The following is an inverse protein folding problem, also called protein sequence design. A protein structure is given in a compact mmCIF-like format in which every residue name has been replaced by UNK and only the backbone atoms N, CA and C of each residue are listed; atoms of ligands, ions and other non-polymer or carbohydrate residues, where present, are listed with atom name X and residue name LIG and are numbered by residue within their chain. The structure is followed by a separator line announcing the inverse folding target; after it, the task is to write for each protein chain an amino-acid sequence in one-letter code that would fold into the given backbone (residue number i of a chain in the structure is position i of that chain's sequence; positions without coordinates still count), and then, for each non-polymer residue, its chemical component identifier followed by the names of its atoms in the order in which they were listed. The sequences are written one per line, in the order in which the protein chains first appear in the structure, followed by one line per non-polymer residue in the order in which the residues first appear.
data_IF_262047886199
#
_entry.id   IF_262047886199
#
_cell.length_a   1.000
_cell.length_b   1.000
_cell.length_c   1.000
_cell.angle_alpha   90.00
_cell.angle_beta   90.00
_cell.angle_gamma   90.00
#
_symmetry.space_group_name_H-M   'P 1'
#
loop_
_entity.id
_entity.type
_entity.pdbx_description
1 polymer ?
#
# COMPACT_ATOMS: atom_id res chain seq x y z
N UNK A 1 4.11 12.53 -6.99
CA UNK A 1 4.01 11.01 -8.09
C UNK A 1 4.55 11.65 -9.72
N UNK A 2 4.38 12.15 -9.73
CA UNK A 2 5.13 12.57 -11.77
C UNK A 2 6.12 12.12 -11.51
N UNK A 3 7.32 12.47 -10.55
CA UNK A 3 8.60 11.67 -11.14
C UNK A 3 8.36 10.31 -11.37
N UNK A 4 7.47 9.50 -10.71
CA UNK A 4 7.98 7.87 -10.43
C UNK A 4 6.42 7.74 -12.20
N UNK A 5 6.02 8.54 -11.70
CA UNK A 5 5.05 8.01 -13.58
C UNK A 5 5.88 8.62 -14.68
N UNK A 6 6.64 9.40 -14.49
CA UNK A 6 7.76 9.29 -16.10
C UNK A 6 8.37 8.10 -16.06
N UNK A 7 8.97 8.43 -14.74
CA UNK A 7 10.01 7.04 -14.60
C UNK A 7 9.80 5.64 -15.38
N UNK A 8 8.32 5.05 -14.65
CA UNK A 8 7.61 4.38 -15.20
C UNK A 8 7.46 4.18 -16.04
N UNK A 9 6.97 5.54 -17.34
CA UNK A 9 6.40 6.02 -18.56
C UNK A 9 6.58 4.88 -19.57
N UNK A 10 7.75 3.99 -19.96
CA UNK A 10 8.22 3.23 -21.14
C UNK A 10 8.06 2.08 -20.59
N UNK A 11 7.41 1.33 -19.17
CA UNK A 11 7.28 0.34 -18.91
C UNK A 11 5.90 -0.39 -19.33
N UNK A 12 6.49 -1.87 -20.03
CA UNK A 12 5.01 -2.50 -20.31
C UNK A 12 4.00 -2.66 -19.35
N UNK A 13 3.01 -2.14 -20.07
CA UNK A 13 1.68 -2.18 -19.15
C UNK A 13 1.30 -3.59 -18.52
N UNK A 14 1.07 -4.37 -19.54
CA UNK A 14 0.26 -5.44 -19.13
C UNK A 14 1.08 -6.63 -18.51
N UNK A 15 2.46 -6.36 -18.47
CA UNK A 15 3.21 -7.32 -17.48
C UNK A 15 4.15 -6.28 -16.64
N UNK A 16 4.17 -5.15 -15.97
CA UNK A 16 4.09 -4.18 -14.95
C UNK A 16 3.10 -4.80 -13.99
N UNK A 17 4.13 -4.82 -12.54
CA UNK A 17 2.90 -4.99 -11.26
C UNK A 17 3.58 -3.94 -10.24
N UNK A 18 3.13 -3.43 -9.20
CA UNK A 18 3.24 -2.92 -8.23
C UNK A 18 3.21 -3.28 -6.98
N UNK A 19 3.98 -3.57 -5.63
CA UNK A 19 3.58 -4.08 -4.61
C UNK A 19 3.99 -3.00 -3.43
N UNK A 20 3.05 -2.84 -2.59
CA UNK A 20 3.17 -2.00 -1.65
C UNK A 20 2.34 -2.15 -0.48
N UNK A 21 3.52 -1.87 1.00
CA UNK A 21 2.58 -2.38 2.17
C UNK A 21 2.36 -1.06 2.56
N UNK A 22 2.07 -0.59 3.96
CA UNK A 22 1.10 0.23 4.55
C UNK A 22 0.85 1.34 4.10
N UNK A 23 1.40 2.61 4.06
CA UNK A 23 1.56 3.72 3.28
C UNK A 23 2.08 3.36 1.70
N UNK A 24 2.81 2.63 1.48
CA UNK A 24 3.29 2.20 0.35
C UNK A 24 1.87 1.80 -0.31
N UNK A 25 0.94 0.42 0.24
CA UNK A 25 -0.40 0.30 -0.45
C UNK A 25 -1.05 1.41 -0.72
N UNK A 26 -1.32 2.33 -0.39
CA UNK A 26 -2.09 3.22 -0.92
C UNK A 26 -1.77 4.06 -2.32
N UNK A 27 0.33 4.21 -2.25
CA UNK A 27 1.02 5.05 -3.38
C UNK A 27 0.26 3.47 -4.47
N UNK A 28 0.73 2.00 -4.48
CA UNK A 28 0.41 1.50 -5.02
C UNK A 28 -0.75 1.22 -5.85
N UNK A 29 -1.93 1.46 -4.73
CA UNK A 29 -3.00 1.99 -5.51
C UNK A 29 -3.55 2.89 -6.09
N UNK A 30 -2.65 4.51 -6.34
CA UNK A 30 -2.94 5.40 -7.29
C UNK A 30 -2.20 4.81 -8.44
N UNK A 31 -0.95 4.08 -8.40
CA UNK A 31 -0.14 4.03 -9.77
C UNK A 31 -1.21 3.07 -10.40
N UNK A 32 -1.94 1.99 -9.81
CA UNK A 32 -2.45 1.17 -10.29
C UNK A 32 -3.39 1.10 -10.90
N UNK A 33 -4.10 2.27 -10.68
CA UNK A 33 -5.35 2.98 -11.16
C UNK A 33 -4.69 3.90 -12.30
N UNK A 34 -3.59 4.59 -11.99
CA UNK A 34 -2.87 5.46 -12.90
C UNK A 34 -2.92 4.40 -14.49
N UNK A 35 -2.06 3.55 -14.27
CA UNK A 35 -1.36 2.47 -15.06
C UNK A 35 -2.05 1.34 -15.47
N UNK A 36 -3.05 0.58 -14.93
CA UNK A 36 -3.49 -0.16 -15.25
C UNK A 36 -3.05 -1.32 -15.06
N UNK A 37 -1.81 -1.43 -14.10
CA UNK A 37 -0.98 -2.77 -13.65
C UNK A 37 -1.89 -3.38 -12.53
N UNK A 38 -1.46 -4.45 -12.40
CA UNK A 38 -1.34 -5.27 -11.42
C UNK A 38 -1.35 -4.88 -10.04
N UNK A 39 -1.67 -4.86 -8.89
CA UNK A 39 -1.51 -4.32 -7.46
C UNK A 39 -1.44 -5.69 -6.50
N UNK A 40 -0.27 -5.28 -6.02
CA UNK A 40 -0.29 -6.45 -4.70
C UNK A 40 -0.37 -5.38 -3.16
N UNK A 41 -1.35 -5.54 -2.06
CA UNK A 41 -1.12 -4.56 -1.34
C UNK A 41 -1.16 -5.69 -0.05
N UNK A 42 -0.11 -5.46 1.05
CA UNK A 42 0.02 -5.57 2.54
C UNK A 42 0.00 -4.82 3.26
N UNK A 43 -1.18 -5.11 4.37
CA UNK A 43 -1.75 -4.29 5.17
C UNK A 43 -1.95 -2.31 4.86
N UNK A 44 -2.68 -2.25 3.60
CA UNK A 44 -2.64 -0.91 3.24
C UNK A 44 -3.04 0.54 3.70
N UNK A 45 -2.64 1.16 4.14
CA UNK A 45 -3.55 2.92 4.59
C UNK A 45 -4.46 2.40 3.57
N UNK A 46 -5.12 2.88 4.50
CA UNK A 46 -6.77 3.37 3.45
C UNK A 46 -7.05 4.50 3.42
N UNK A 47 -6.93 5.37 4.37
CA UNK A 47 -6.79 7.24 4.41
C UNK A 47 -5.50 8.02 5.21
N UNK A 48 -4.18 7.69 4.71
CA UNK A 48 -3.27 8.23 4.85
C UNK A 48 -3.33 9.62 5.54
N UNK A 49 -4.60 10.36 4.67
CA UNK A 49 -4.70 12.02 5.17
C UNK A 49 -5.45 12.24 6.44
N UNK A 50 -6.27 11.42 6.68
CA UNK A 50 -7.14 11.27 7.82
C UNK A 50 -5.79 10.98 8.55
N UNK A 51 -5.32 9.89 8.78
CA UNK A 51 -4.74 9.05 9.50
C UNK A 51 -2.99 9.77 10.30
N UNK A 52 -2.62 10.34 8.87
CA UNK A 52 -1.48 11.51 8.99
C UNK A 52 -1.28 12.31 9.53
N UNK A 53 -2.53 12.96 9.43
CA UNK A 53 -3.37 14.65 9.97
C UNK A 53 -3.07 14.80 11.41
N UNK A 54 -2.92 13.75 11.96
CA UNK A 54 -2.36 13.72 14.02
C UNK A 54 -1.43 14.01 13.68
N UNK A 55 -0.49 13.91 13.16
CA UNK A 55 0.52 13.86 13.33
C UNK A 55 1.41 15.42 12.64
N UNK A 56 0.43 16.59 12.46
CA UNK A 56 1.11 17.82 11.77
C UNK A 56 1.26 18.70 12.80
N UNK A 57 2.73 19.01 12.83
CA UNK A 57 3.54 19.59 14.05
C UNK A 57 5.10 18.73 13.71
N UNK A 58 5.44 19.08 15.20
CA UNK A 58 6.88 18.69 15.78
C UNK A 58 6.50 17.32 16.47
N UNK A 59 7.71 16.43 15.81
CA UNK A 59 7.46 15.06 16.24
C UNK A 59 8.70 14.33 16.06
N UNK A 60 9.23 13.50 16.71
CA UNK A 60 10.78 12.89 16.91
C UNK A 60 10.85 12.03 16.06
N UNK A 61 11.88 11.53 15.49
CA UNK A 61 12.36 10.24 14.54
C UNK A 61 12.32 9.00 15.44
N UNK A 62 11.29 8.20 14.94
CA UNK A 62 11.55 6.57 15.65
C UNK A 62 12.84 6.36 15.86
N UNK A 63 13.67 6.38 14.96
CA UNK A 63 15.48 5.87 14.97
C UNK A 63 16.08 6.47 15.63
N UNK A 64 15.84 7.91 16.11
CA UNK A 64 16.82 8.79 16.87
C UNK A 64 15.63 9.65 17.60
N UNK A 65 15.23 9.34 18.56
CA UNK A 65 14.37 10.03 18.96
C UNK A 65 14.99 11.34 19.94
N UNK A 66 15.92 11.64 20.14
CA UNK A 66 16.96 12.96 19.84
C UNK A 66 16.78 14.08 18.91
N UNK A 67 16.34 13.13 17.52
CA UNK A 67 16.10 14.55 16.25
C UNK A 67 14.50 14.30 15.70
N UNK A 68 14.29 15.70 15.98
CA UNK A 68 12.88 16.07 15.76
C UNK A 68 12.81 16.69 14.20
N UNK A 69 11.98 16.48 13.65
CA UNK A 69 11.26 17.08 12.37
C UNK A 69 9.71 17.52 12.86
N UNK A 70 9.44 18.41 11.60
CA UNK A 70 8.39 19.62 11.69
C UNK A 70 7.57 18.79 10.32
N UNK A 71 6.62 18.39 10.40
CA UNK A 71 5.55 17.20 9.67
C UNK A 71 4.75 18.53 9.29
N UNK A 72 4.73 18.74 8.07
CA UNK A 72 4.21 19.59 7.40
C UNK A 72 2.32 19.20 6.96
N UNK A 73 1.98 20.28 6.88
CA UNK A 73 0.34 20.04 6.76
C UNK A 73 0.24 19.70 4.94
N UNK A 74 1.12 19.96 4.02
CA UNK A 74 1.21 20.08 3.15
C UNK A 74 1.21 18.66 2.55
N UNK A 75 2.14 17.99 3.16
CA UNK A 75 2.09 16.63 3.26
C UNK A 75 0.90 15.78 3.02
N UNK A 76 0.10 16.67 3.96
CA UNK A 76 -1.58 15.67 3.90
C UNK A 76 -2.30 16.39 2.85
N UNK A 77 -1.93 17.10 2.15
CA UNK A 77 -2.81 17.97 1.29
C UNK A 77 -2.46 17.05 -0.03
N UNK A 78 -1.09 16.74 -0.06
CA UNK A 78 -0.58 15.76 -1.30
C UNK A 78 -1.29 14.53 -1.07
N UNK A 79 -1.37 13.92 -0.05
CA UNK A 79 -2.03 12.52 0.31
C UNK A 79 -3.59 12.78 -0.14
N UNK A 80 -4.28 13.72 -0.26
CA UNK A 80 -5.61 14.13 -0.71
C UNK A 80 -5.56 13.97 -2.07
N UNK A 81 -4.67 14.60 -2.43
CA UNK A 81 -4.90 14.59 -4.10
C UNK A 81 -4.42 13.49 -4.79
N UNK A 82 -3.68 12.38 -3.91
CA UNK A 82 -3.08 11.23 -4.27
C UNK A 82 -3.94 10.15 -4.07
N UNK A 83 -6.23 10.38 -3.23
CA UNK A 83 -6.88 9.48 -3.19
C UNK A 83 -7.57 9.04 -4.77
N UNK A 84 -7.35 7.89 -4.66
CA UNK A 84 -8.34 7.43 -5.73
C UNK A 84 -9.83 7.00 -4.75
N UNK A 85 -10.44 7.24 -5.71
CA UNK A 85 -12.47 6.23 -5.45
C UNK A 85 -12.52 4.87 -4.93
N UNK A 86 -13.59 4.62 -6.00
CA UNK A 86 -13.59 3.34 -5.95
C UNK A 86 -12.53 2.49 -7.07
N UNK A 87 -12.85 1.16 -7.11
CA UNK A 87 -11.13 0.43 -7.37
C UNK A 87 -12.03 0.12 -8.86
N UNK A 88 -11.41 1.27 -10.03
CA UNK A 88 -12.05 0.40 -11.47
C UNK A 88 -11.62 -0.46 -11.89
N UNK A 89 -10.76 -1.78 -11.52
CA UNK A 89 -10.43 -2.58 -11.94
C UNK A 89 -9.83 -3.96 -10.63
N UNK A 90 -11.00 -4.12 -10.07
CA UNK A 90 -10.75 -5.13 -8.51
C UNK A 90 -10.17 -6.18 -8.82
N UNK A 91 -10.16 -6.84 -10.37
CA UNK A 91 -9.81 -7.87 -10.43
C UNK A 91 -7.89 -7.75 -10.35
N UNK A 92 -7.53 -6.52 -10.78
CA UNK A 92 -6.08 -6.75 -11.19
C UNK A 92 -5.12 -6.14 -9.40
N UNK A 93 -6.18 -6.49 -8.66
CA UNK A 93 -5.96 -6.42 -6.87
C UNK A 93 -5.89 -7.73 -6.34
N UNK A 94 -4.40 -7.87 -5.54
CA UNK A 94 -4.67 -8.88 -4.29
C UNK A 94 -4.15 -8.49 -2.91
N UNK A 95 -4.59 -8.63 -1.82
CA UNK A 95 -4.47 -7.70 -0.79
C UNK A 95 -3.97 -8.95 0.49
N UNK A 96 -3.06 -8.86 1.44
CA UNK A 96 -2.78 -9.67 2.45
C UNK A 96 -2.98 -8.77 3.74
N UNK A 97 -4.05 -9.05 4.12
CA UNK A 97 -4.22 -8.36 5.59
C UNK A 97 -4.50 -8.79 6.65
N UNK A 98 -3.59 -8.69 7.35
CA UNK A 98 -3.59 -9.33 9.15
C UNK A 98 -4.74 -8.40 9.97
N UNK A 99 -5.73 -9.30 10.48
CA UNK A 99 -6.32 -8.81 11.56
C UNK A 99 -6.01 -8.60 13.14
N UNK A 100 -4.39 -8.83 12.70
CA UNK A 100 -3.67 -8.90 14.26
C UNK A 100 -3.16 -7.29 14.20
N UNK A 101 -2.95 -6.82 12.99
CA UNK A 101 -2.79 -5.56 12.65
C UNK A 101 -2.89 -4.39 13.68
N UNK A 102 -1.74 -3.76 14.79
CA UNK A 102 -1.64 -2.42 15.59
C UNK A 102 -1.59 -1.46 15.38
N UNK A 103 -1.92 -1.22 13.69
CA UNK A 103 -1.30 0.16 13.36
C UNK A 103 -2.99 0.16 12.78
N UNK A 104 -3.06 -0.54 11.71
CA UNK A 104 -4.45 0.15 10.85
C UNK A 104 -5.32 -0.53 10.99
N UNK A 105 -6.37 -0.40 11.07
CA UNK A 105 -7.92 -1.06 11.00
C UNK A 105 -7.66 -2.25 9.86
N UNK A 106 -7.72 -3.26 10.59
CA UNK A 106 -8.02 -4.70 9.17
C UNK A 106 -9.25 -4.21 8.56
N UNK A 107 -10.23 -4.03 9.38
CA UNK A 107 -11.99 -3.80 8.89
C UNK A 107 -11.92 -2.66 7.91
N UNK A 108 -11.48 -1.91 7.88
CA UNK A 108 -11.30 -0.48 6.88
C UNK A 108 -10.43 -0.97 5.79
N UNK A 109 -9.59 -1.49 5.77
CA UNK A 109 -9.09 -2.43 4.45
C UNK A 109 -9.65 -3.31 3.76
N UNK A 110 -10.33 -4.24 4.87
CA UNK A 110 -11.29 -4.99 4.16
C UNK A 110 -12.66 -4.43 3.64
N UNK A 111 -13.12 -3.66 4.12
CA UNK A 111 -13.74 -2.46 3.93
C UNK A 111 -13.57 -1.87 1.91
N UNK A 112 -12.32 -1.89 1.99
CA UNK A 112 -11.58 -1.00 0.94
C UNK A 112 -11.56 -2.12 -0.09
N UNK A 113 -11.01 -2.84 0.39
CA UNK A 113 -10.25 -4.20 -0.90
C UNK A 113 -11.28 -5.39 -0.68
N UNK A 114 -11.85 -5.76 -0.19
CA UNK A 114 -12.62 -6.98 0.48
C UNK A 114 -13.14 -7.31 -0.98
N UNK A 115 -13.77 -6.94 -1.96
CA UNK A 115 -14.31 -6.89 -3.35
C UNK A 115 -12.99 -7.46 -4.31
N UNK A 116 -12.23 -7.30 -4.22
CA UNK A 116 -10.39 -7.93 -4.64
C UNK A 116 -10.28 -9.01 -4.28
N UNK A 117 -9.45 -10.19 -4.53
CA UNK A 117 -9.16 -11.24 -4.12
C UNK A 117 -7.79 -10.85 -2.45
N UNK A 118 -8.81 -11.38 -1.86
CA UNK A 118 -8.13 -10.87 -0.36
C UNK A 118 -7.75 -12.04 0.19
N UNK A 119 -6.53 -12.22 0.97
CA UNK A 119 -5.98 -13.17 1.89
C UNK A 119 -6.10 -12.61 3.41
N UNK A 120 -7.08 -13.12 3.90
CA UNK A 120 -7.02 -12.21 5.48
C UNK A 120 -7.03 -13.36 6.23
N UNK A 121 -5.74 -12.88 7.27
CA UNK A 121 -4.95 -13.43 8.35
C UNK A 121 -5.75 -13.39 9.70
N UNK A 122 -5.66 -14.42 10.35
CA UNK A 122 -6.41 -14.68 11.79
C UNK A 122 -5.60 -13.50 12.51
N UNK A 123 -4.51 -14.05 12.23
CA UNK A 123 -3.39 -12.95 13.23
C UNK A 123 -2.58 -11.85 12.65
N UNK A 124 -1.00 -12.19 13.12
CA UNK A 124 -0.57 -11.34 12.36
C UNK A 124 -0.20 -10.14 12.99
N UNK A 125 1.38 -9.56 12.28
CA UNK A 125 1.29 -7.93 12.82
C UNK A 125 1.37 -6.78 12.20
N UNK A 126 1.48 -5.60 12.21
CA UNK A 126 1.52 -4.53 10.82
C UNK A 126 2.75 -5.13 9.92
N UNK A 127 3.74 -5.35 10.49
CA UNK A 127 4.94 -5.82 9.77
C UNK A 127 4.88 -7.05 8.95
N UNK A 128 3.94 -7.99 9.12
CA UNK A 128 3.78 -8.41 8.48
C UNK A 128 4.68 -9.89 8.61
N UNK A 129 5.34 -10.37 9.59
CA UNK A 129 6.30 -11.69 10.32
C UNK A 129 5.29 -12.51 10.06
N UNK A 130 6.66 -13.50 8.94
CA UNK A 130 6.00 -14.54 8.02
C UNK A 130 5.56 -14.65 6.52
N UNK A 131 5.83 -13.04 6.17
CA UNK A 131 5.51 -13.02 4.55
C UNK A 131 6.24 -14.05 3.82
N UNK A 132 6.96 -14.25 3.70
CA UNK A 132 7.99 -15.37 3.18
C UNK A 132 6.72 -16.52 2.86
N UNK A 133 6.20 -17.02 3.50
CA UNK A 133 4.59 -17.96 3.65
C UNK A 133 3.74 -17.79 1.91
N UNK A 134 3.82 -16.30 2.20
CA UNK A 134 2.95 -15.88 0.91
C UNK A 134 4.18 -15.53 -0.22
N UNK A 135 5.20 -15.53 -0.47
CA UNK A 135 6.18 -15.09 -2.00
C UNK A 135 5.73 -16.19 -2.91
N UNK A 136 5.49 -17.44 -2.75
CA UNK A 136 4.87 -18.19 -4.10
C UNK A 136 3.89 -17.36 -5.13
N UNK A 137 2.73 -17.32 -4.06
CA UNK A 137 1.65 -16.65 -4.38
C UNK A 137 1.70 -15.69 -5.11
N UNK A 138 2.34 -14.50 -4.47
CA UNK A 138 2.68 -13.54 -4.72
C UNK A 138 3.24 -13.12 -6.03
N UNK A 139 4.77 -14.08 -5.99
CA UNK A 139 5.23 -14.22 -7.48
C UNK A 139 4.71 -14.75 -8.56
N UNK A 140 3.81 -15.58 -8.10
CA UNK A 140 2.82 -16.31 -9.23
C UNK A 140 1.52 -14.93 -9.74
N UNK A 141 1.25 -14.51 -8.89
CA UNK A 141 0.41 -12.91 -9.57
C UNK A 141 1.00 -12.56 -10.24
N UNK A 142 2.22 -11.72 -9.81
CA UNK A 142 3.21 -11.10 -10.44
C UNK A 142 3.57 -11.32 -11.82
N UNK A 143 3.51 -12.78 -12.53
CA UNK A 143 4.27 -12.69 -13.34
C UNK A 143 5.25 -13.24 -13.26
N UNK A 144 6.11 -13.23 -11.91
CA UNK A 144 7.58 -13.55 -12.10
C UNK A 144 7.87 -14.73 -11.86
N UNK A 145 9.02 -15.19 -12.37
CA UNK A 145 9.64 -16.76 -12.90
C UNK A 145 9.68 -17.44 -11.56
N UNK A 146 9.47 -18.90 -11.49
CA UNK A 146 9.37 -19.67 -9.90
C UNK A 146 11.13 -18.95 -9.27
N UNK A 147 11.15 -19.05 -8.06
CA UNK A 147 12.38 -19.16 -7.58
C UNK A 147 13.22 -20.17 -7.77
N UNK A 148 14.37 -20.43 -8.39
CA UNK A 148 15.36 -21.98 -8.55
C UNK A 148 15.71 -22.46 -7.35
#
# INVERSE_FOLDING_TARGET
MELLLNGIADWPRDSMAVVGSSLGGFYATHIAEATECRAMLINPAVDPARDLGKYIGENRQWHAPEESFFFLPEYVDELRTLQVGELQHPQRYRALLAKGDEVLDWREMHARYGHTQVTLLEGGDHALTGFEEYLPDFARFMGLPPNK
#
